data_IF_925981154123
#
_entry.id   IF_925981154123
#
_cell.length_a   1.000
_cell.length_b   1.000
_cell.length_c   1.000
_cell.angle_alpha   90.00
_cell.angle_beta   90.00
_cell.angle_gamma   90.00
#
_symmetry.space_group_name_H-M   'P 1'
#
loop_
_entity.id
_entity.type
_entity.pdbx_description
1 polymer ?
#
# COMPACT_ATOMS: atom_id res chain seq x y z
N UNK A 1 -13.26 21.76 -21.06
CA UNK A 1 -12.76 20.33 -20.97
C UNK A 1 -12.98 19.97 -19.43
N UNK A 2 -14.25 18.98 -19.62
CA UNK A 2 -14.24 18.66 -18.06
C UNK A 2 -13.73 17.04 -17.07
N UNK A 3 -12.72 17.12 -16.62
CA UNK A 3 -12.21 15.83 -16.61
C UNK A 3 -12.92 15.17 -15.32
N UNK A 4 -14.01 14.38 -15.91
CA UNK A 4 -14.50 13.66 -14.54
C UNK A 4 -13.65 12.42 -13.93
N UNK A 5 -13.15 13.11 -13.19
CA UNK A 5 -12.74 11.65 -12.21
C UNK A 5 -14.08 11.55 -11.45
N UNK A 6 -14.59 10.37 -12.03
CA UNK A 6 -15.69 9.90 -11.02
C UNK A 6 -15.33 8.63 -10.94
N UNK A 7 -14.30 8.24 -9.44
CA UNK A 7 -15.02 6.90 -8.85
C UNK A 7 -14.38 7.11 -7.49
N UNK A 8 -15.03 7.73 -6.38
CA UNK A 8 -14.19 7.60 -5.26
C UNK A 8 -14.21 6.27 -4.26
N UNK A 9 -13.14 5.01 -4.23
CA UNK A 9 -12.31 4.47 -3.70
C UNK A 9 -12.39 4.48 -2.48
N UNK A 10 -12.94 3.44 -1.40
CA UNK A 10 -12.60 3.65 -0.19
C UNK A 10 -11.11 3.34 -0.10
N UNK A 11 -10.50 4.80 0.54
CA UNK A 11 -9.09 4.70 0.74
C UNK A 11 -9.06 3.88 1.82
N UNK A 12 -8.33 2.48 2.58
CA UNK A 12 -7.77 1.97 3.84
C UNK A 12 -6.74 2.42 4.10
N UNK A 13 -6.45 2.33 5.44
CA UNK A 13 -5.35 2.83 6.29
C UNK A 13 -5.02 1.95 6.83
N UNK A 14 -3.33 1.38 6.87
CA UNK A 14 -3.07 0.67 8.30
C UNK A 14 -1.63 1.16 8.73
N UNK A 15 -1.57 1.22 9.51
CA UNK A 15 -0.15 2.04 10.60
C UNK A 15 0.40 0.48 10.96
N UNK A 16 1.65 0.61 10.94
CA UNK A 16 2.62 -0.58 11.38
C UNK A 16 4.15 0.70 11.64
N UNK A 17 4.54 0.14 13.11
CA UNK A 17 5.95 0.51 13.27
C UNK A 17 6.85 -0.66 13.04
N UNK A 18 8.18 -0.50 12.03
CA UNK A 18 8.98 -1.34 11.95
C UNK A 18 9.87 -1.91 12.91
N UNK A 19 9.64 -2.25 13.98
CA UNK A 19 10.89 -2.74 15.08
C UNK A 19 11.65 -3.90 14.67
N UNK A 20 12.68 -3.78 15.77
CA UNK A 20 14.06 -5.02 15.25
C UNK A 20 13.71 -6.21 15.90
N UNK A 21 12.78 -6.72 16.15
CA UNK A 21 12.95 -8.00 16.39
C UNK A 21 11.02 -8.06 16.14
N UNK A 22 11.26 -9.87 15.51
CA UNK A 22 9.56 -10.32 15.50
C UNK A 22 9.45 -10.56 14.01
N UNK A 23 9.33 -11.57 13.04
CA UNK A 23 8.91 -12.21 12.02
C UNK A 23 7.89 -11.08 10.93
N UNK A 24 8.51 -11.25 10.18
CA UNK A 24 8.09 -9.87 8.69
C UNK A 24 6.17 -10.10 8.87
N UNK A 25 5.97 -8.88 9.41
CA UNK A 25 4.39 -8.85 9.85
C UNK A 25 3.98 -8.34 8.59
N UNK A 26 3.41 -8.96 7.55
CA UNK A 26 2.34 -8.56 6.19
C UNK A 26 1.14 -9.11 6.66
N UNK A 27 -0.04 -8.17 6.87
CA UNK A 27 -0.99 -8.79 6.77
C UNK A 27 -1.93 -8.51 5.38
N UNK A 28 -2.92 -9.17 5.32
CA UNK A 28 -3.26 -9.14 4.12
C UNK A 28 -5.21 -8.86 4.58
N UNK A 29 -5.83 -8.31 3.59
CA UNK A 29 -7.28 -7.83 3.65
C UNK A 29 -8.22 -7.59 2.29
N UNK A 30 -9.56 -8.19 2.14
CA UNK A 30 -9.85 -8.61 1.19
C UNK A 30 -10.47 -7.61 0.91
N UNK A 31 -10.75 -5.91 0.37
CA UNK A 31 -11.44 -5.24 0.52
C UNK A 31 -12.45 -5.34 -1.04
N UNK A 32 -13.87 -4.67 -0.73
CA UNK A 32 -14.33 -4.53 -2.43
C UNK A 32 -13.92 -5.82 -3.97
N UNK A 33 -13.59 -7.11 -3.25
CA UNK A 33 -13.06 -7.94 -4.61
C UNK A 33 -11.93 -7.94 -4.57
N UNK A 34 -11.11 -7.14 -4.07
CA UNK A 34 -9.43 -6.95 -4.10
C UNK A 34 -9.06 -7.83 -2.98
N UNK A 35 -7.69 -8.05 -3.08
CA UNK A 35 -6.75 -8.40 -2.28
C UNK A 35 -5.66 -7.20 -2.26
N UNK A 36 -5.64 -6.70 -0.56
CA UNK A 36 -4.64 -5.89 -0.35
C UNK A 36 -3.31 -6.53 0.58
N UNK A 37 -2.26 -6.46 0.47
CA UNK A 37 -1.06 -6.85 1.05
C UNK A 37 -0.27 -5.63 1.59
N UNK A 38 0.36 -5.75 2.78
CA UNK A 38 0.72 -5.02 3.46
C UNK A 38 1.86 -5.34 4.52
N UNK A 39 3.07 -4.60 4.85
CA UNK A 39 3.62 -4.75 5.37
C UNK A 39 5.36 -4.85 5.87
N UNK A 40 5.74 -5.24 6.68
CA UNK A 40 7.90 -5.29 6.20
C UNK A 40 7.77 -6.04 5.23
N UNK A 41 8.95 -5.70 4.61
CA UNK A 41 9.77 -6.82 3.46
C UNK A 41 11.14 -6.64 4.72
N UNK A 42 11.44 -7.59 5.04
CA UNK A 42 13.50 -7.78 5.87
C UNK A 42 14.16 -7.97 5.03
N UNK A 43 13.67 -9.07 3.97
CA UNK A 43 14.67 -8.87 2.78
C UNK A 43 15.12 -8.22 1.56
N UNK A 44 14.10 -7.13 1.89
CA UNK A 44 14.22 -6.16 0.83
C UNK A 44 14.85 -4.45 2.11
N UNK A 45 14.76 -4.70 2.92
CA UNK A 45 14.91 -3.71 3.99
C UNK A 45 14.20 -2.79 4.23
N UNK A 46 12.61 -2.73 3.63
CA UNK A 46 11.57 -2.14 3.53
C UNK A 46 10.32 -1.92 3.83
N UNK A 47 9.20 -1.36 3.55
CA UNK A 47 8.06 -1.77 3.32
C UNK A 47 6.95 -1.56 2.47
N UNK A 48 5.88 -2.00 2.28
CA UNK A 48 5.26 -2.35 1.20
C UNK A 48 3.65 -2.51 1.50
N UNK A 49 3.49 -1.99 0.31
CA UNK A 49 1.82 -1.83 -0.19
C UNK A 49 1.76 -2.44 -1.62
N UNK A 50 0.73 -3.48 -1.56
CA UNK A 50 0.50 -4.41 -3.12
C UNK A 50 -1.31 -4.07 -2.74
N UNK A 51 -1.96 -3.91 -4.01
CA UNK A 51 -3.09 -4.34 -4.09
C UNK A 51 -3.93 -4.37 -5.16
N UNK A 52 -4.18 -5.59 -5.40
CA UNK A 52 -4.98 -6.13 -6.48
C UNK A 52 -6.17 -6.00 -6.66
N UNK A 53 -7.03 -5.61 -8.31
CA UNK A 53 -8.65 -5.73 -8.29
C UNK A 53 -8.95 -6.03 -9.40
N UNK A 54 -10.01 -6.88 -9.14
CA UNK A 54 -10.23 -8.23 -10.76
C UNK A 54 -10.49 -6.98 -11.87
N UNK A 55 -11.71 -5.67 -11.45
CA UNK A 55 -12.15 -5.48 -12.18
C UNK A 55 -11.79 -3.70 -12.33
N UNK A 56 -11.45 -2.91 -11.26
CA UNK A 56 -11.72 -1.41 -11.38
C UNK A 56 -9.76 -1.08 -11.73
N UNK A 57 -9.57 -0.09 -11.63
CA UNK A 57 -8.23 0.55 -11.53
C UNK A 57 -8.29 0.94 -10.38
N UNK A 58 -6.97 0.48 -10.15
CA UNK A 58 -6.44 0.86 -8.75
C UNK A 58 -5.25 1.08 -8.25
N UNK A 59 -4.74 1.25 -7.00
CA UNK A 59 -3.48 2.18 -6.62
C UNK A 59 -3.01 1.69 -5.19
N UNK A 60 -1.71 1.31 -4.80
CA UNK A 60 -1.19 1.03 -3.73
C UNK A 60 -0.14 1.91 -3.23
N UNK A 61 -0.50 2.61 -2.06
CA UNK A 61 0.89 3.76 -1.02
C UNK A 61 1.61 3.20 -0.29
N UNK A 62 2.75 3.60 0.32
CA UNK A 62 3.57 3.44 1.09
C UNK A 62 4.09 5.03 1.65
N UNK A 63 3.79 5.01 2.81
CA UNK A 63 3.98 6.54 3.45
C UNK A 63 5.14 6.37 4.54
N UNK A 64 6.11 7.06 4.57
CA UNK A 64 6.57 7.24 6.04
C UNK A 64 6.31 8.52 6.97
N UNK A 65 6.20 7.97 7.95
CA UNK A 65 5.61 8.94 9.02
C UNK A 65 6.95 9.42 9.69
N UNK A 66 8.37 9.43 9.38
CA UNK A 66 9.17 10.25 9.71
C UNK A 66 9.32 11.68 9.25
N UNK A 67 9.80 11.34 7.78
CA UNK A 67 9.82 12.57 6.81
C UNK A 67 8.49 12.64 5.75
N UNK A 68 7.59 12.22 5.87
CA UNK A 68 6.48 11.95 4.83
C UNK A 68 6.96 11.48 3.58
N UNK A 69 7.85 11.12 3.24
CA UNK A 69 8.50 10.31 1.95
C UNK A 69 7.49 9.23 1.41
N UNK A 70 7.05 9.15 0.19
CA UNK A 70 5.89 8.03 0.43
C UNK A 70 6.36 7.53 -1.32
N UNK A 71 6.08 6.18 -1.57
CA UNK A 71 6.15 5.31 -2.79
C UNK A 71 4.80 5.06 -3.13
N UNK A 72 4.26 4.93 -4.47
CA UNK A 72 2.86 5.02 -5.07
C UNK A 72 3.19 3.70 -6.33
N UNK A 73 2.55 3.15 -6.40
CA UNK A 73 1.83 2.42 -7.59
C UNK A 73 0.43 2.68 -7.72
N UNK A 74 0.42 2.71 -9.37
CA UNK A 74 -1.28 2.06 -10.02
C UNK A 74 -1.21 1.01 -11.09
N UNK A 75 -2.46 0.54 -10.80
CA UNK A 75 -2.32 -0.57 -11.86
C UNK A 75 -3.98 -0.41 -12.51
N UNK A 76 -4.04 -1.23 -13.76
CA UNK A 76 -5.63 -1.59 -14.37
C UNK A 76 -6.28 -2.72 -13.83
N UNK A 77 -7.32 -2.90 -13.82
CA UNK A 77 -7.92 -3.89 -14.14
C UNK A 77 -7.30 -5.48 -13.82
N UNK A 78 -7.48 -6.10 -12.86
CA UNK A 78 -7.00 -7.62 -13.38
C UNK A 78 -5.28 -7.41 -12.99
N UNK A 79 -4.80 -6.34 -12.99
CA UNK A 79 -3.08 -6.47 -12.25
C UNK A 79 -3.48 -6.05 -11.00
N UNK A 80 -2.00 -6.23 -10.14
CA UNK A 80 -1.94 -5.71 -8.99
C UNK A 80 -0.77 -4.23 -9.02
N UNK A 81 -1.14 -3.51 -8.25
CA UNK A 81 0.00 -1.99 -8.35
C UNK A 81 0.65 -2.71 -6.84
N UNK A 82 1.56 -2.03 -7.03
CA UNK A 82 2.91 -2.16 -6.09
C UNK A 82 2.91 -1.00 -5.58
N UNK A 83 3.80 -0.88 -4.28
CA UNK A 83 4.42 0.53 -4.01
C UNK A 83 5.13 -0.01 -2.63
N UNK A 84 6.80 0.12 -2.75
CA UNK A 84 7.86 -0.55 -2.17
C UNK A 84 8.93 0.99 -1.41
N UNK A 85 9.01 1.36 0.02
CA UNK A 85 10.15 1.92 0.02
C UNK A 85 11.01 1.45 1.03
N UNK A 86 12.48 1.33 1.34
CA UNK A 86 13.77 0.93 2.06
C UNK A 86 13.33 1.61 3.49
N UNK A 87 13.38 1.53 4.15
CA UNK A 87 12.94 2.14 5.80
C UNK A 87 14.74 1.82 6.73
N UNK A 88 14.53 2.60 7.66
CA UNK A 88 14.85 2.66 8.61
C UNK A 88 14.79 1.13 10.04
N UNK A 89 15.32 1.40 10.56
CA UNK A 89 14.81 0.67 12.16
C UNK A 89 14.24 1.66 12.48
N UNK A 90 12.71 0.85 13.28
CA UNK A 90 11.81 1.91 14.02
C UNK A 90 10.89 2.88 13.20
N UNK A 91 10.77 2.85 11.66
CA UNK A 91 10.13 3.59 11.47
C UNK A 91 8.87 3.48 10.81
N UNK A 92 8.13 4.45 11.25
CA UNK A 92 6.69 4.24 11.11
C UNK A 92 6.17 4.39 10.18
N UNK A 93 5.27 3.45 9.72
CA UNK A 93 5.09 3.51 7.99
C UNK A 93 3.15 3.31 7.78
N UNK A 94 3.13 4.14 6.88
CA UNK A 94 1.46 4.15 6.71
C UNK A 94 1.10 3.68 5.38
N UNK A 95 0.32 2.34 5.36
CA UNK A 95 0.06 1.88 3.76
C UNK A 95 -1.51 1.98 3.79
N UNK A 96 -1.40 2.50 2.38
CA UNK A 96 -2.59 2.60 1.71
C UNK A 96 -3.16 1.69 0.23
N UNK A 97 -4.54 1.60 -0.40
CA UNK A 97 -4.97 1.06 -1.73
C UNK A 97 -6.07 2.18 -1.50
N UNK A 98 -6.26 2.49 -2.98
CA UNK A 98 -7.66 3.16 -3.26
C UNK A 98 -8.04 2.71 -4.70
N UNK A 99 -9.25 2.54 -5.23
CA UNK A 99 -9.92 1.81 -6.25
C UNK A 99 -10.58 3.18 -6.81
N UNK A 100 -11.51 2.87 -8.40
CA UNK A 100 -12.25 4.01 -8.93
C UNK A 100 -13.34 3.19 -8.81
#
# INVERSE_FOLDING_TARGET
>A
MKNHFKSTGLIALALIVLGTASTAAAAVQYPDGGVWTYGADLMRRGAFSNYYHGSKKHSSTVVSRWNSDFDKGDAGPGETSYAFMRTGIGEKMAFYYDYE
#
